data_IF_840886243822
#
_entry.id   IF_840886243822
#
_cell.length_a   1.000
_cell.length_b   1.000
_cell.length_c   1.000
_cell.angle_alpha   90.00
_cell.angle_beta   90.00
_cell.angle_gamma   90.00
#
_symmetry.space_group_name_H-M   'P 1'
#
loop_
_entity.id
_entity.type
_entity.pdbx_description
1 polymer ?
#
# COMPACT_ATOMS: atom_id res chain seq x y z
N UNK A 1 6.67 9.50 6.58
CA UNK A 1 6.10 9.22 5.32
C UNK A 1 5.21 7.71 5.02
N UNK A 2 3.85 8.85 4.92
CA UNK A 2 2.96 7.15 5.08
C UNK A 2 2.77 6.87 3.07
N UNK A 3 3.35 5.63 2.93
CA UNK A 3 3.58 5.25 1.63
C UNK A 3 2.08 5.11 1.94
N UNK A 4 1.09 4.35 0.44
CA UNK A 4 0.13 3.48 -0.21
C UNK A 4 0.15 2.46 0.32
N UNK A 5 -0.61 1.74 1.05
CA UNK A 5 -0.72 0.06 1.32
C UNK A 5 -1.37 -0.48 0.64
N UNK A 6 -0.95 -0.39 -0.94
CA UNK A 6 -1.43 -0.88 -1.48
C UNK A 6 -1.63 -2.44 -1.65
N UNK A 7 -2.63 -3.53 -1.63
CA UNK A 7 -2.35 -5.00 -0.97
C UNK A 7 -3.43 -5.97 -1.78
N UNK A 8 -2.74 -6.95 -2.10
CA UNK A 8 -3.94 -7.97 -2.44
C UNK A 8 -4.90 -8.68 -1.48
N UNK A 9 -5.97 -8.66 -1.79
CA UNK A 9 -7.34 -9.29 -1.03
C UNK A 9 -7.19 -10.52 -0.96
N UNK A 10 -7.54 -11.13 -0.08
CA UNK A 10 -7.72 -12.51 -0.06
C UNK A 10 -9.24 -12.94 -0.45
N UNK A 11 -9.18 -14.31 -1.41
CA UNK A 11 -9.99 -15.04 -1.74
C UNK A 11 -10.79 -14.71 -0.46
N UNK A 12 -12.51 -14.85 -0.06
CA UNK A 12 -13.19 -14.49 0.56
C UNK A 12 -13.56 -15.96 1.37
N UNK A 13 -13.26 -17.16 0.31
CA UNK A 13 -13.09 -18.37 0.73
C UNK A 13 -12.82 -18.81 1.98
N UNK A 14 -11.31 -18.10 2.21
CA UNK A 14 -10.32 -18.18 3.15
C UNK A 14 -10.20 -16.91 4.52
N UNK A 15 -11.83 -16.95 4.49
CA UNK A 15 -11.78 -15.81 5.79
C UNK A 15 -12.32 -16.86 7.06
N UNK A 16 -11.42 -16.46 8.39
CA UNK A 16 -11.89 -17.23 9.44
C UNK A 16 -13.43 -16.47 9.73
N UNK A 17 -14.31 -17.61 9.94
CA UNK A 17 -15.88 -17.56 10.73
C UNK A 17 -15.98 -16.76 11.68
N UNK A 18 -16.37 -15.56 11.84
CA UNK A 18 -17.40 -15.31 13.21
C UNK A 18 -16.87 -15.47 14.49
N UNK A 19 -17.63 -16.86 14.20
CA UNK A 19 -17.51 -17.98 15.78
C UNK A 19 -16.30 -18.10 16.16
N UNK A 20 -15.00 -18.11 14.96
CA UNK A 20 -13.82 -19.32 15.17
C UNK A 20 -13.03 -18.44 15.60
N UNK A 21 -13.10 -16.95 16.14
CA UNK A 21 -12.62 -15.88 17.06
C UNK A 21 -13.47 -15.55 18.04
N UNK A 22 -12.80 -15.68 19.43
CA UNK A 22 -13.76 -14.71 20.41
C UNK A 22 -12.88 -13.46 20.86
N UNK A 23 -11.42 -13.21 20.35
CA UNK A 23 -10.59 -12.10 20.35
C UNK A 23 -10.33 -11.46 19.14
N UNK A 24 -9.54 -10.40 19.40
CA UNK A 24 -9.06 -9.73 18.29
C UNK A 24 -7.46 -10.30 17.90
N UNK A 25 -6.85 -10.38 17.13
CA UNK A 25 -5.96 -11.12 16.45
C UNK A 25 -4.48 -10.90 17.28
N UNK A 26 -4.50 -9.34 16.73
CA UNK A 26 -3.92 -7.89 16.77
C UNK A 26 -3.46 -7.68 18.86
N UNK A 27 -4.42 -7.11 19.12
CA UNK A 27 -4.52 -6.73 20.36
C UNK A 27 -5.09 -8.01 21.72
N UNK A 28 -5.54 -9.41 21.17
CA UNK A 28 -6.31 -10.31 22.23
C UNK A 28 -6.99 -9.70 23.18
N UNK A 29 -7.65 -8.73 22.99
CA UNK A 29 -9.00 -8.12 23.82
C UNK A 29 -10.50 -9.15 22.92
N UNK A 30 -11.19 -9.50 24.19
CA UNK A 30 -12.15 -10.46 23.84
C UNK A 30 -13.48 -9.16 22.89
N UNK A 31 -13.86 -10.17 21.94
CA UNK A 31 -15.26 -9.75 21.35
C UNK A 31 -16.33 -8.97 22.08
N UNK A 32 -16.88 -7.78 21.53
CA UNK A 32 -18.20 -8.09 22.54
C UNK A 32 -19.61 -7.33 21.60
N UNK A 33 -20.77 -6.58 22.32
CA UNK A 33 -21.43 -5.99 21.05
C UNK A 33 -20.99 -4.58 20.95
N UNK A 34 -19.96 -3.98 21.99
CA UNK A 34 -19.41 -2.91 21.72
C UNK A 34 -17.94 -2.84 21.12
N UNK A 35 -17.35 -4.06 21.64
CA UNK A 35 -15.98 -4.46 20.34
C UNK A 35 -16.14 -5.56 19.23
N UNK A 36 -16.52 -4.88 18.36
CA UNK A 36 -17.23 -5.15 17.15
C UNK A 36 -16.25 -6.03 16.40
N UNK A 37 -16.74 -7.50 15.48
CA UNK A 37 -15.40 -8.07 14.88
C UNK A 37 -15.78 -7.73 13.34
N UNK A 38 -14.70 -7.63 13.40
CA UNK A 38 -14.16 -7.24 11.34
C UNK A 38 -13.00 -8.00 10.65
N UNK A 39 -13.03 -8.16 9.62
CA UNK A 39 -12.08 -9.01 8.71
C UNK A 39 -11.53 -8.31 8.39
N UNK A 40 -10.09 -8.60 8.06
CA UNK A 40 -8.62 -8.21 7.25
C UNK A 40 -9.44 -8.68 6.10
N UNK A 41 -8.93 -7.98 5.15
CA UNK A 41 -9.42 -8.32 3.76
C UNK A 41 -8.51 -8.57 2.87
N UNK A 42 -7.12 -8.63 3.35
CA UNK A 42 -5.63 -9.48 3.53
C UNK A 42 -5.60 -10.41 3.25
N UNK A 43 -5.71 -10.63 5.20
CA UNK A 43 -5.57 -12.13 5.47
C UNK A 43 -6.38 -13.34 5.77
N UNK A 44 -8.15 -12.70 5.73
CA UNK A 44 -9.23 -13.00 6.36
C UNK A 44 -9.53 -13.46 8.14
N UNK A 45 -8.63 -12.83 8.47
CA UNK A 45 -8.35 -12.83 9.77
C UNK A 45 -9.48 -11.83 10.58
N UNK A 46 -9.49 -11.85 11.72
CA UNK A 46 -10.63 -11.10 12.45
C UNK A 46 -10.20 -10.68 13.96
N UNK A 47 -10.38 -8.66 13.42
CA UNK A 47 -9.80 -7.72 14.65
C UNK A 47 -10.63 -6.74 14.40
N UNK A 48 -10.75 -5.82 15.74
CA UNK A 48 -11.05 -4.75 16.14
C UNK A 48 -11.24 -3.29 15.24
N UNK A 49 -11.79 -3.00 15.17
CA UNK A 49 -11.83 -1.20 14.57
C UNK A 49 -10.59 -0.64 14.88
N UNK A 50 -10.13 -0.37 16.27
CA UNK A 50 -8.83 -0.22 16.59
C UNK A 50 -7.12 -0.52 16.25
N UNK A 51 -7.31 -1.59 15.29
CA UNK A 51 -6.63 -2.77 15.55
C UNK A 51 -6.36 -2.99 13.94
N UNK A 52 -6.88 -2.04 13.20
CA UNK A 52 -7.28 -2.04 11.33
C UNK A 52 -6.80 -0.88 11.01
N UNK A 53 -6.18 -0.55 9.95
CA UNK A 53 -6.35 0.44 9.20
C UNK A 53 -6.72 0.18 7.35
N UNK A 54 -7.36 1.23 7.23
CA UNK A 54 -7.67 1.36 5.71
C UNK A 54 -6.49 1.57 4.70
N UNK A 55 -6.85 0.45 3.90
CA UNK A 55 -5.74 -0.14 2.32
C UNK A 55 -6.23 -0.19 1.15
N UNK A 56 -5.85 0.17 -0.02
CA UNK A 56 -6.13 0.01 -1.24
C UNK A 56 -6.12 -1.63 -1.38
N UNK A 57 -6.75 -2.11 -1.63
CA UNK A 57 -7.08 -3.48 -2.48
C UNK A 57 -6.99 -3.79 -3.71
N UNK A 58 -6.11 -4.66 -4.13
CA UNK A 58 -6.07 -5.43 -5.54
C UNK A 58 -7.22 -6.50 -5.55
N UNK A 59 -7.78 -7.00 -6.49
CA UNK A 59 -8.51 -7.88 -6.59
C UNK A 59 -9.98 -8.28 -5.88
N UNK A 60 -10.50 -6.92 -5.93
CA UNK A 60 -11.99 -7.00 -4.91
C UNK A 60 -12.38 -5.72 -5.98
N UNK A 61 -14.36 -6.28 -6.11
CA UNK A 61 -14.98 -5.10 -6.56
C UNK A 61 -14.53 -3.73 -6.25
N UNK A 62 -14.20 -3.56 -4.38
CA UNK A 62 -14.32 -2.11 -4.10
C UNK A 62 -12.67 -2.06 -3.49
N UNK A 63 -12.06 -1.29 -4.20
CA UNK A 63 -10.79 -1.04 -4.26
C UNK A 63 -9.98 -0.26 -2.95
N UNK A 64 -10.83 -0.31 -2.10
CA UNK A 64 -10.50 0.82 -0.95
C UNK A 64 -10.95 -0.64 0.20
N UNK A 65 -10.49 -0.84 1.27
CA UNK A 65 -10.93 -1.94 2.58
C UNK A 65 -10.22 -1.85 3.35
N UNK A 66 -10.80 -2.91 4.32
CA UNK A 66 -10.07 -2.86 6.03
C UNK A 66 -8.78 -4.07 5.81
N UNK A 67 -7.75 -3.48 6.87
CA UNK A 67 -6.91 -4.71 6.68
C UNK A 67 -6.48 -4.71 8.41
N UNK A 68 -5.81 -5.51 9.08
CA UNK A 68 -5.30 -5.14 9.87
C UNK A 68 -4.27 -5.06 10.05
N UNK A 69 -3.58 -4.69 10.82
CA UNK A 69 -2.06 -3.63 11.06
C UNK A 69 -0.50 -4.34 10.54
N UNK A 70 -0.50 -5.35 11.01
CA UNK A 70 0.43 -6.55 10.41
C UNK A 70 -0.10 -6.87 8.84
N UNK A 71 -0.94 -6.56 8.40
CA UNK A 71 -1.27 -6.21 6.86
C UNK A 71 -0.88 -4.97 6.18
N UNK A 72 -1.61 -4.13 6.88
CA UNK A 72 -1.40 -2.52 6.61
C UNK A 72 -0.05 -1.97 6.33
N UNK A 73 0.81 -2.76 7.01
CA UNK A 73 2.45 -2.30 6.89
C UNK A 73 2.86 -2.67 5.75
N UNK A 74 3.85 -1.38 5.37
CA UNK A 74 4.64 -1.78 3.91
C UNK A 74 5.66 -3.15 4.64
N UNK A 75 5.36 -3.61 3.31
CA UNK A 75 6.15 -4.37 3.12
C UNK A 75 8.18 -4.08 3.29
N UNK A 76 8.31 -4.16 4.38
CA UNK A 76 10.17 -3.92 4.46
C UNK A 76 10.81 -4.78 4.07
N UNK A 77 10.70 -6.27 3.61
CA UNK A 77 10.90 -7.21 2.77
C UNK A 77 10.87 -6.35 0.81
N UNK A 78 10.96 -5.62 0.54
CA UNK A 78 12.39 -5.05 -0.16
C UNK A 78 13.84 -4.89 -0.15
N UNK A 79 14.02 -5.63 1.06
CA UNK A 79 15.71 -5.75 0.72
C UNK A 79 16.01 -6.66 -0.30
N UNK A 80 16.79 -5.92 -1.09
CA UNK A 80 17.39 -6.76 -2.24
C UNK A 80 18.18 -7.47 -1.53
N UNK A 81 18.40 -9.51 -1.79
CA UNK A 81 19.51 -9.99 -1.33
C UNK A 81 20.82 -9.26 -1.56
N UNK A 82 21.23 -8.79 0.10
CA UNK A 82 22.38 -8.43 0.53
C UNK A 82 23.35 -8.72 -0.59
N UNK A 83 23.84 -8.34 -1.45
CA UNK A 83 25.37 -8.65 -2.12
C UNK A 83 25.96 -7.44 -1.46
N UNK A 84 26.49 -7.70 -1.18
CA UNK A 84 27.75 -7.24 0.05
C UNK A 84 29.15 -7.06 -1.47
N UNK A 85 28.68 -5.73 -1.95
CA UNK A 85 30.51 -5.27 -2.56
C UNK A 85 30.20 -3.73 -2.35
N UNK A 86 31.28 -3.52 -1.44
CA UNK A 86 32.29 -2.70 -0.91
C UNK A 86 31.65 -1.08 -1.52
N UNK A 87 31.78 0.03 -0.58
CA UNK A 87 31.83 1.31 -0.53
C UNK A 87 33.28 1.61 -1.31
N UNK A 88 32.69 2.66 -2.34
CA UNK A 88 33.79 3.11 -3.11
C UNK A 88 33.17 4.69 -3.44
N UNK A 89 33.86 5.66 -2.78
CA UNK A 89 33.28 6.84 -2.17
C UNK A 89 33.50 8.18 -3.93
N UNK A 90 33.03 8.26 -4.45
CA UNK A 90 33.43 9.44 -5.82
C UNK A 90 32.79 10.38 -5.56
N UNK A 91 33.11 11.71 -5.17
CA UNK A 91 32.44 12.75 -5.04
C UNK A 91 32.09 14.15 -6.24
N UNK A 92 31.47 14.25 -7.28
CA UNK A 92 31.34 15.24 -8.21
C UNK A 92 29.98 15.60 -8.07
N UNK A 93 29.63 16.85 -7.78
CA UNK A 93 28.58 17.43 -7.77
C UNK A 93 28.80 19.15 -9.06
N UNK A 94 28.05 18.81 -10.16
CA UNK A 94 27.88 19.49 -11.13
C UNK A 94 26.39 19.63 -12.21
N UNK A 95 25.75 20.49 -11.48
CA UNK A 95 24.58 21.47 -11.92
C UNK A 95 24.15 21.00 -13.40
N UNK A 96 22.46 20.50 -13.53
CA UNK A 96 21.68 21.24 -13.12
C UNK A 96 20.11 20.11 -13.28
N UNK A 97 18.85 21.26 -12.92
CA UNK A 97 17.50 20.32 -12.43
C UNK A 97 17.98 19.76 -11.66
N UNK A 98 17.69 19.75 -9.88
CA UNK A 98 17.15 19.19 -9.18
C UNK A 98 15.65 19.31 -9.45
N UNK A 99 14.68 18.43 -9.82
CA UNK A 99 13.13 17.69 -9.28
C UNK A 99 12.69 16.86 -9.69
N UNK A 100 13.33 15.26 -8.54
CA UNK A 100 11.89 14.91 -8.99
C UNK A 100 10.71 15.28 -8.18
N UNK A 101 10.10 15.34 -9.29
CA UNK A 101 8.69 16.31 -9.03
C UNK A 101 7.87 16.73 -7.76
N UNK A 102 8.34 17.56 -7.24
CA UNK A 102 7.98 17.33 -5.60
C UNK A 102 6.62 17.71 -5.41
N UNK A 103 5.96 18.04 -6.59
CA UNK A 103 4.46 18.70 -6.74
C UNK A 103 3.62 17.32 -7.20
N UNK A 104 2.33 18.10 -6.29
CA UNK A 104 1.39 17.03 -6.93
C UNK A 104 0.79 17.13 -8.53
N UNK A 105 0.76 16.16 -9.54
CA UNK A 105 0.22 16.43 -10.92
C UNK A 105 -1.28 16.65 -10.75
N UNK A 106 -2.05 16.37 -10.01
CA UNK A 106 -3.35 16.04 -10.02
C UNK A 106 -4.15 17.69 -9.33
N UNK A 107 -3.24 18.48 -8.35
CA UNK A 107 -3.96 20.11 -7.78
C UNK A 107 -2.46 20.62 -8.50
N UNK A 108 -1.26 20.41 -9.12
CA UNK A 108 -0.38 21.54 -8.92
C UNK A 108 0.45 21.98 -8.14
N UNK A 109 -0.23 21.73 -6.80
CA UNK A 109 0.80 22.52 -5.48
C UNK A 109 2.08 21.04 -4.98
N UNK A 110 2.69 21.81 -4.01
CA UNK A 110 3.94 21.04 -3.79
C UNK A 110 3.61 20.12 -2.61
N UNK A 111 4.24 18.96 -2.61
CA UNK A 111 3.79 18.15 -1.29
C UNK A 111 4.27 18.26 0.14
N UNK A 112 4.69 19.70 0.49
CA UNK A 112 5.22 20.11 1.17
C UNK A 112 4.39 21.23 1.96
N UNK A 113 3.42 21.75 1.38
CA UNK A 113 2.68 23.37 1.39
C UNK A 113 1.17 23.18 1.83
N UNK A 114 1.11 21.49 2.40
CA UNK A 114 0.09 21.22 3.32
C UNK A 114 0.58 20.35 4.60
N UNK A 115 0.33 20.85 5.97
CA UNK A 115 0.86 20.95 7.49
C UNK A 115 0.48 19.55 7.76
N UNK A 116 -0.13 18.38 6.38
CA UNK A 116 -0.20 17.04 6.98
C UNK A 116 -0.79 16.22 5.83
N UNK A 117 0.33 16.68 4.83
CA UNK A 117 -0.55 16.36 3.17
C UNK A 117 -0.05 14.95 3.09
N UNK A 118 -0.49 13.44 3.31
CA UNK A 118 -0.11 12.87 3.10
C UNK A 118 0.42 11.89 1.94
N UNK A 119 1.32 12.02 1.60
CA UNK A 119 1.65 11.20 0.10
C UNK A 119 1.44 10.17 -0.59
N UNK A 120 0.98 10.02 -1.88
CA UNK A 120 0.52 8.21 -1.96
C UNK A 120 1.57 8.55 -3.46
N UNK A 121 2.50 7.25 -3.22
CA UNK A 121 3.59 6.52 -4.47
C UNK A 121 2.95 5.05 -4.28
N UNK A 122 2.56 5.37 -6.22
CA UNK A 122 2.06 4.05 -6.79
C UNK A 122 3.36 2.85 -6.99
N UNK A 123 2.92 1.73 -7.43
CA UNK A 123 3.99 0.99 -7.53
C UNK A 123 4.68 1.15 -8.94
N UNK A 124 4.25 1.74 -9.67
CA UNK A 124 5.02 2.84 -11.21
C UNK A 124 5.94 3.70 -10.48
N UNK A 125 5.96 4.21 -8.77
CA UNK A 125 6.38 5.12 -8.94
C UNK A 125 6.16 7.25 -8.77
N UNK A 126 5.00 7.08 -9.48
CA UNK A 126 4.28 7.95 -9.44
C UNK A 126 3.80 8.61 -8.18
N UNK A 127 3.90 9.82 -7.63
CA UNK A 127 3.48 10.24 -6.03
C UNK A 127 2.31 11.48 -6.54
N UNK A 128 1.38 11.55 -5.59
CA UNK A 128 0.63 12.51 -5.30
C UNK A 128 -0.30 12.46 -3.87
N UNK A 129 -0.86 13.58 -3.65
CA UNK A 129 -1.56 14.11 -2.58
C UNK A 129 -2.67 12.42 -2.26
N UNK A 130 -2.79 12.44 -1.38
CA UNK A 130 -3.87 11.18 -0.81
C UNK A 130 -5.28 11.56 -1.01
N UNK A 131 -5.92 12.92 -0.91
CA UNK A 131 -6.72 13.48 -1.31
C UNK A 131 -7.20 13.65 -2.36
N UNK A 132 -5.68 14.30 -3.71
CA UNK A 132 -6.08 13.54 -4.90
C UNK A 132 -6.09 12.61 -5.24
N UNK A 133 -5.43 11.76 -5.22
CA UNK A 133 -5.52 10.51 -5.71
C UNK A 133 -6.89 9.40 -5.01
N UNK A 134 -7.17 9.40 -4.14
CA UNK A 134 -8.20 9.03 -3.29
C UNK A 134 -9.83 8.93 -4.33
N UNK A 135 -10.05 10.02 -5.00
CA UNK A 135 -11.13 9.86 -5.63
C UNK A 135 -10.67 9.19 -7.40
N UNK A 136 -9.93 9.41 -7.71
CA UNK A 136 -9.52 8.58 -9.09
C UNK A 136 -9.51 7.20 -8.68
N UNK A 137 -8.60 6.33 -7.67
CA UNK A 137 -8.37 4.97 -7.75
C UNK A 137 -9.72 4.51 -6.96
N UNK A 138 -10.82 5.10 -6.37
CA UNK A 138 -12.11 4.66 -6.06
C UNK A 138 -12.99 3.89 -7.18
N UNK A 139 -12.26 4.03 -8.38
CA UNK A 139 -13.06 4.00 -9.48
C UNK A 139 -12.36 3.12 -10.58
N UNK A 140 -10.88 3.36 -10.78
CA UNK A 140 -9.83 2.81 -11.66
C UNK A 140 -8.98 2.29 -10.95
N UNK A 141 -8.21 0.94 -11.35
CA UNK A 141 -7.13 0.49 -11.07
C UNK A 141 -5.56 0.84 -11.77
N UNK A 142 -5.63 1.59 -12.39
CA UNK A 142 -4.50 2.73 -13.28
C UNK A 142 -3.93 4.16 -12.84
N UNK A 143 -2.75 4.31 -12.74
CA UNK A 143 -1.88 5.29 -12.61
C UNK A 143 -2.51 6.81 -13.53
N UNK A 144 -2.98 8.07 -12.70
CA UNK A 144 -3.44 9.34 -13.70
C UNK A 144 -2.42 9.47 -14.56
N UNK A 145 -0.97 9.02 -14.04
CA UNK A 145 0.36 9.57 -15.14
C UNK A 145 0.46 8.63 -15.99
N UNK A 146 0.92 7.66 -15.61
CA UNK A 146 1.50 7.00 -17.00
C UNK A 146 0.27 5.36 -17.04
N UNK A 147 -0.87 5.44 -16.66
CA UNK A 147 -1.92 4.33 -16.62
C UNK A 147 -1.37 3.12 -16.43
N UNK A 148 -0.26 2.71 -15.99
CA UNK A 148 0.56 1.46 -15.45
C UNK A 148 -1.11 0.88 -14.89
N UNK A 149 -1.33 -0.17 -14.52
CA UNK A 149 -2.01 -1.17 -13.68
C UNK A 149 -1.83 -1.37 -12.15
N UNK A 150 -2.53 -0.97 -11.48
CA UNK A 150 -1.64 -1.24 -9.89
C UNK A 150 -1.34 -2.79 -9.65
N UNK A 151 -2.24 -3.77 -10.68
CA UNK A 151 -1.65 -5.15 -10.32
C UNK A 151 -0.60 -5.32 -11.27
N UNK A 152 0.06 -4.84 -11.46
CA UNK A 152 1.11 -5.21 -12.08
C UNK A 152 2.12 -6.73 -11.50
N UNK A 153 1.32 -7.91 -11.39
CA UNK A 153 1.98 -8.67 -12.16
C UNK A 153 3.08 -9.98 -11.65
N UNK A 154 2.82 -10.38 -10.53
CA UNK A 154 3.56 -11.75 -10.04
C UNK A 154 4.06 -12.34 -11.22
N UNK A 155 3.91 -12.15 -12.25
CA UNK A 155 4.62 -13.24 -13.21
C UNK A 155 6.11 -12.72 -14.46
N UNK A 156 6.50 -11.40 -13.94
CA UNK A 156 7.66 -11.21 -14.66
C UNK A 156 8.88 -11.59 -14.20
N UNK A 157 9.17 -12.32 -13.76
CA UNK A 157 10.04 -13.11 -13.19
C UNK A 157 10.20 -14.97 -13.98
N UNK A 158 9.74 -15.24 -14.65
CA UNK A 158 9.33 -16.23 -15.07
C UNK A 158 9.30 -16.59 -16.63
N UNK A 159 9.39 -15.20 -17.32
CA UNK A 159 9.94 -15.22 -19.04
C UNK A 159 11.15 -15.10 -19.59
N UNK A 160 11.98 -14.66 -18.56
CA UNK A 160 13.44 -14.71 -18.72
C UNK A 160 14.57 -15.62 -18.80
N UNK A 161 13.76 -16.43 -18.11
CA UNK A 161 15.12 -17.53 -18.01
C UNK A 161 14.48 -19.11 -19.12
N UNK A 162 13.84 -18.59 -20.72
CA UNK A 162 14.01 -19.44 -21.80
C UNK A 162 13.80 -18.67 -23.17
N UNK A 163 15.13 -17.83 -23.06
CA UNK A 163 15.74 -17.69 -24.44
C UNK A 163 16.66 -17.30 -24.35
#
# INVERSE_FOLDING_TARGET
MDSIQVREACDRRAWVRDGDRSSCKECIKGFSVTRRRHHCRVCGDIVCHSCSATVYLLNTTSNVGRACHSCARPSLDHSPPRRRFALTSAPWCESSSSAWHADCVICLDPFTAQSDAHVVTLPCQHAFHRQCADPWLATHDECPTCRRPLAQDRTAFLEFIFF
#
